data_IF_029252029222
#
_entry.id   IF_029252029222
#
_cell.length_a   1.000
_cell.length_b   1.000
_cell.length_c   1.000
_cell.angle_alpha   90.00
_cell.angle_beta   90.00
_cell.angle_gamma   90.00
#
_symmetry.space_group_name_H-M   'P 1'
#
loop_
_entity.id
_entity.type
_entity.pdbx_description
1 polymer ?
#
# COMPACT_ATOMS: atom_id res chain seq x y z
N UNK A 1 0.66 -21.35 -22.27
CA UNK A 1 0.84 -21.49 -21.11
C UNK A 1 0.25 -20.31 -20.18
N UNK A 2 -1.04 -20.29 -19.90
CA UNK A 2 -2.22 -19.83 -18.99
C UNK A 2 -1.62 -19.83 -18.20
N UNK A 3 -0.58 -19.15 -17.01
CA UNK A 3 -0.54 -19.08 -15.22
C UNK A 3 -1.53 -17.97 -15.14
N UNK A 4 -2.34 -18.18 -14.79
CA UNK A 4 -3.10 -17.02 -14.05
C UNK A 4 -2.42 -17.07 -12.87
N UNK A 5 -1.31 -16.31 -13.20
CA UNK A 5 -0.33 -15.61 -11.99
C UNK A 5 -1.43 -14.49 -11.12
N UNK A 6 -1.81 -14.64 -9.65
CA UNK A 6 -2.30 -13.71 -9.46
C UNK A 6 -1.84 -12.32 -9.08
N UNK A 7 -1.58 -11.64 -10.41
CA UNK A 7 -0.72 -10.52 -10.55
C UNK A 7 -1.03 -9.73 -9.50
N UNK A 8 -0.13 -9.49 -8.57
CA UNK A 8 -0.32 -8.55 -7.48
C UNK A 8 -0.82 -7.33 -7.25
N UNK A 9 -2.03 -7.18 -7.04
CA UNK A 9 -2.90 -6.36 -7.79
C UNK A 9 -2.19 -5.41 -6.74
N UNK A 10 -2.19 -3.67 -7.15
CA UNK A 10 -1.85 -2.77 -6.57
C UNK A 10 -3.32 -2.41 -6.23
N UNK A 11 -3.56 -2.26 -5.33
CA UNK A 11 -4.93 -1.85 -4.73
C UNK A 11 -5.09 -0.30 -4.67
N UNK A 12 -4.02 0.43 -4.51
CA UNK A 12 -3.27 2.17 -4.59
C UNK A 12 -3.75 2.53 -6.35
N UNK A 13 -3.82 1.25 -6.76
CA UNK A 13 -4.20 1.55 -8.34
C UNK A 13 -5.85 1.26 -8.63
N UNK A 14 -6.60 0.45 -7.88
CA UNK A 14 -7.62 -0.04 -8.46
C UNK A 14 -8.77 1.37 -7.23
N UNK A 15 -8.21 1.75 -6.12
CA UNK A 15 -9.04 3.11 -5.29
C UNK A 15 -8.76 4.07 -6.72
N UNK A 16 -7.69 4.60 -6.96
CA UNK A 16 -7.44 5.62 -8.26
C UNK A 16 -8.77 5.91 -9.05
N UNK A 17 -8.60 4.32 -9.55
CA UNK A 17 -9.89 4.24 -10.82
C UNK A 17 -10.82 4.51 -10.04
N UNK A 18 -11.66 4.08 -9.01
CA UNK A 18 -12.82 4.31 -8.33
C UNK A 18 -12.57 6.38 -8.07
N UNK A 19 -11.71 6.85 -8.20
CA UNK A 19 -11.82 8.25 -7.99
C UNK A 19 -11.37 8.49 -6.71
N UNK A 20 -10.63 7.37 -5.85
CA UNK A 20 -9.82 7.92 -4.50
C UNK A 20 -8.84 8.05 -4.73
N UNK A 21 -8.12 9.34 -3.51
CA UNK A 21 -6.80 9.28 -3.41
C UNK A 21 -6.39 8.19 -3.00
N UNK A 22 -4.99 8.09 -3.48
CA UNK A 22 -4.83 6.50 -3.02
C UNK A 22 -2.76 6.61 -3.26
N UNK A 23 -2.19 5.63 -2.36
CA UNK A 23 -0.64 5.58 -2.01
C UNK A 23 -0.37 4.27 -1.52
N UNK A 24 1.13 4.35 -2.16
CA UNK A 24 1.62 2.33 -1.68
C UNK A 24 2.89 3.12 -0.85
N UNK A 25 3.06 2.36 0.42
CA UNK A 25 4.02 2.54 1.14
C UNK A 25 4.68 1.50 0.88
N UNK A 26 6.07 1.31 -0.18
CA UNK A 26 6.74 0.16 -0.17
C UNK A 26 7.44 -0.16 0.83
N UNK A 27 9.16 -0.91 -0.04
CA UNK A 27 10.11 -1.23 0.82
C UNK A 27 10.81 0.20 0.47
N UNK A 28 12.04 -0.53 1.90
CA UNK A 28 12.82 0.96 1.59
C UNK A 28 12.52 2.35 2.46
N UNK A 29 11.48 2.41 2.94
CA UNK A 29 10.94 3.43 3.65
C UNK A 29 11.47 3.71 5.08
N UNK A 30 12.12 4.61 5.43
CA UNK A 30 12.27 4.80 6.57
C UNK A 30 11.10 4.91 7.78
N UNK A 31 10.66 5.02 9.06
CA UNK A 31 9.89 5.18 9.71
C UNK A 31 9.81 6.82 9.85
N UNK A 32 10.51 7.70 9.49
CA UNK A 32 10.45 9.20 9.35
C UNK A 32 9.75 9.09 8.02
N UNK A 33 10.12 8.63 6.77
CA UNK A 33 8.98 8.54 6.11
C UNK A 33 8.01 8.64 5.56
N UNK A 34 7.56 7.10 6.46
CA UNK A 34 6.86 6.37 6.70
C UNK A 34 5.30 7.49 7.29
N UNK A 35 5.89 8.11 8.27
CA UNK A 35 5.58 8.76 9.32
C UNK A 35 4.92 10.21 8.26
N UNK A 36 5.43 11.16 7.33
CA UNK A 36 5.74 12.14 7.01
C UNK A 36 4.36 12.02 5.73
N UNK A 37 4.61 10.71 5.23
CA UNK A 37 3.40 10.36 4.10
C UNK A 37 2.38 10.10 4.69
N UNK A 38 2.49 9.68 6.24
CA UNK A 38 0.55 9.44 6.70
C UNK A 38 0.03 10.65 7.26
N UNK A 39 1.16 11.50 7.61
CA UNK A 39 0.65 12.93 7.89
C UNK A 39 0.40 14.04 6.70
N UNK A 40 0.51 13.65 5.75
CA UNK A 40 0.24 13.90 4.11
C UNK A 40 -0.95 13.64 3.94
N UNK A 41 -0.90 12.09 4.08
CA UNK A 41 -2.16 11.50 3.48
C UNK A 41 -3.73 12.47 4.68
N UNK A 42 -3.79 12.29 5.54
CA UNK A 42 -4.39 13.11 6.77
C UNK A 42 -4.46 14.36 6.42
N UNK A 43 -3.93 14.44 6.50
CA UNK A 43 -4.19 16.28 5.99
C UNK A 43 -4.87 16.69 4.57
N UNK A 44 -4.31 16.14 3.50
CA UNK A 44 -4.79 15.96 2.05
C UNK A 44 -6.41 15.25 2.25
N UNK A 45 -6.55 14.25 2.69
CA UNK A 45 -7.86 13.80 3.73
C UNK A 45 -8.89 14.57 4.10
N UNK A 46 -8.37 15.55 5.23
CA UNK A 46 -8.70 16.57 5.64
C UNK A 46 -9.58 17.75 4.84
N UNK A 47 -8.50 18.21 3.97
CA UNK A 47 -8.24 19.44 2.88
C UNK A 47 -9.69 19.48 1.87
N UNK A 48 -9.55 18.02 1.27
CA UNK A 48 -10.36 17.70 0.38
C UNK A 48 -11.53 16.70 0.65
N UNK A 49 -11.74 16.44 1.62
CA UNK A 49 -12.67 15.75 2.59
C UNK A 49 -12.81 14.86 1.70
N UNK A 50 -12.10 14.11 1.61
CA UNK A 50 -12.18 12.31 0.56
C UNK A 50 -11.11 11.23 1.71
N UNK A 51 -11.98 9.60 1.46
CA UNK A 51 -10.91 8.77 1.50
C UNK A 51 -9.80 8.48 0.77
N UNK A 52 -8.80 8.54 2.19
CA UNK A 52 -7.57 7.66 1.25
C UNK A 52 -7.43 6.46 1.48
N UNK A 53 -6.81 5.96 0.35
CA UNK A 53 -6.26 4.46 0.52
C UNK A 53 -5.03 4.07 0.51
N UNK A 54 -4.51 3.72 1.34
CA UNK A 54 -3.14 3.62 1.61
C UNK A 54 -2.98 2.13 1.90
N UNK A 55 -2.04 1.61 1.01
CA UNK A 55 -1.54 0.04 0.67
C UNK A 55 -0.19 0.03 1.07
N UNK A 56 0.24 -0.53 2.36
CA UNK A 56 1.40 -0.16 2.91
C UNK A 56 1.93 -2.20 2.93
N UNK A 57 3.43 -2.13 2.65
CA UNK A 57 3.85 -3.16 2.56
C UNK A 57 4.82 -3.25 4.08
N UNK A 58 4.41 -4.22 5.25
CA UNK A 58 4.92 -4.16 6.77
C UNK A 58 5.96 -5.23 6.73
N UNK A 59 6.30 -6.25 5.39
CA UNK A 59 7.18 -7.28 5.80
C UNK A 59 7.10 -8.10 4.15
N UNK A 60 8.31 -8.60 4.09
CA UNK A 60 9.22 -9.56 2.93
C UNK A 60 8.43 -11.09 3.64
N UNK A 61 7.75 -12.18 3.40
CA UNK A 61 7.62 -13.01 4.06
C UNK A 61 8.45 -14.14 2.46
N UNK A 62 10.30 -14.38 2.85
CA UNK A 62 10.88 -15.28 2.12
C UNK A 62 10.12 -16.90 2.48
N UNK A 63 9.02 -17.03 1.82
CA UNK A 63 8.33 -18.08 1.62
C UNK A 63 9.01 -19.35 1.30
N UNK A 64 10.71 -19.59 1.02
CA UNK A 64 11.61 -20.43 1.12
C UNK A 64 11.89 -21.40 1.76
N UNK A 65 11.96 -20.80 3.41
CA UNK A 65 11.98 -21.61 4.27
C UNK A 65 10.39 -21.84 5.18
N UNK A 66 9.41 -23.13 5.13
CA UNK A 66 8.90 -23.51 5.78
C UNK A 66 8.26 -22.75 7.19
N UNK A 67 7.71 -21.54 7.50
CA UNK A 67 6.24 -21.57 9.03
C UNK A 67 6.47 -20.11 8.31
N UNK A 68 4.93 -20.48 8.24
CA UNK A 68 3.89 -18.87 8.11
C UNK A 68 4.17 -18.63 9.80
N UNK A 69 4.92 -18.09 10.87
CA UNK A 69 4.45 -17.43 11.81
C UNK A 69 3.45 -15.72 11.26
N UNK A 70 2.14 -16.12 11.99
CA UNK A 70 1.37 -14.69 11.96
C UNK A 70 0.97 -14.38 12.98
#
# INVERSE_FOLDING_TARGET
MNSSLLRYTHYEQCAKALGTDALFLGDGLSAEQTANALNEAVRNSLEKRRSVVINALIGKTNFREGSISV
#
